data_IF_568721251927
#
_entry.id   IF_568721251927
#
_cell.length_a   1.000
_cell.length_b   1.000
_cell.length_c   1.000
_cell.angle_alpha   90.00
_cell.angle_beta   90.00
_cell.angle_gamma   90.00
#
_symmetry.space_group_name_H-M   'P 1'
#
loop_
_entity.id
_entity.type
_entity.pdbx_description
1 polymer ?
#
# COMPACT_ATOMS: atom_id res chain seq x y z
N UNK A 1 9.07 10.04 15.81
CA UNK A 1 9.32 11.03 14.62
C UNK A 1 8.12 10.91 13.91
N UNK A 2 8.28 9.99 12.86
CA UNK A 2 7.18 9.54 11.48
C UNK A 2 5.74 9.11 12.51
N UNK A 3 5.87 8.41 13.41
CA UNK A 3 4.12 7.70 13.19
C UNK A 3 3.62 9.19 14.16
N UNK A 4 4.37 9.86 14.79
CA UNK A 4 3.54 11.04 15.24
C UNK A 4 3.24 11.91 14.02
N UNK A 5 3.71 12.04 13.11
CA UNK A 5 3.89 13.30 11.99
C UNK A 5 2.67 12.06 11.27
N UNK A 6 2.37 11.35 11.28
CA UNK A 6 0.91 10.60 10.59
C UNK A 6 -0.02 10.80 11.16
N UNK A 7 0.06 10.88 12.39
CA UNK A 7 -1.56 11.31 12.94
C UNK A 7 -1.56 12.44 12.92
N UNK A 8 -0.69 13.56 12.97
CA UNK A 8 -0.90 15.12 12.99
C UNK A 8 -1.19 15.33 11.45
N UNK A 9 -1.14 14.52 10.53
CA UNK A 9 -1.96 14.66 9.37
C UNK A 9 -2.83 13.67 8.86
N UNK A 10 -3.60 13.47 10.45
CA UNK A 10 -4.98 12.48 10.08
C UNK A 10 -4.90 11.07 9.48
N UNK A 11 -4.01 10.69 9.68
CA UNK A 11 -3.38 9.13 9.26
C UNK A 11 -4.15 8.49 10.33
N UNK A 12 -4.82 7.33 10.36
CA UNK A 12 -5.21 6.23 11.35
C UNK A 12 -4.11 5.88 11.37
N UNK A 13 -3.04 6.07 12.61
CA UNK A 13 -2.14 4.67 12.51
C UNK A 13 -2.25 3.54 13.63
N UNK A 14 -1.96 2.34 12.93
CA UNK A 14 -2.52 0.69 13.62
C UNK A 14 -0.83 0.64 13.84
N UNK A 15 -0.56 0.28 15.60
CA UNK A 15 1.10 -0.07 15.53
C UNK A 15 1.01 -1.88 16.09
N UNK A 16 2.01 -2.69 15.58
CA UNK A 16 1.67 -3.46 15.88
C UNK A 16 3.31 -3.99 16.09
N UNK A 17 3.79 -4.73 17.82
CA UNK A 17 4.76 -4.97 17.95
C UNK A 17 5.63 -6.11 16.82
N UNK A 18 6.89 -6.32 16.07
CA UNK A 18 7.02 -7.03 15.24
C UNK A 18 7.66 -8.22 16.17
N UNK A 19 6.93 -9.81 15.62
CA UNK A 19 7.81 -10.67 16.37
C UNK A 19 8.54 -11.02 16.00
N UNK A 20 9.55 -11.81 15.95
CA UNK A 20 11.08 -11.78 15.11
C UNK A 20 10.38 -13.73 15.27
N UNK A 21 10.59 -14.24 13.79
CA UNK A 21 10.37 -16.14 14.18
C UNK A 21 11.78 -16.25 13.31
N UNK A 22 12.69 -16.72 14.10
CA UNK A 22 13.74 -16.71 13.33
C UNK A 22 14.45 -16.19 12.62
N UNK A 23 15.07 -16.10 11.53
CA UNK A 23 15.65 -14.77 10.64
C UNK A 23 14.83 -13.98 10.26
N UNK A 24 13.41 -14.22 10.16
CA UNK A 24 12.25 -13.88 9.69
C UNK A 24 11.85 -12.85 10.41
N UNK A 25 10.73 -11.85 10.25
CA UNK A 25 9.43 -10.89 10.93
C UNK A 25 8.49 -11.82 10.90
N UNK A 26 7.57 -12.00 11.55
CA UNK A 26 6.07 -12.88 11.55
C UNK A 26 4.75 -11.47 10.84
N UNK A 27 4.76 -12.08 9.72
CA UNK A 27 4.03 -11.38 8.59
C UNK A 27 2.34 -11.52 9.19
N UNK A 28 2.18 -11.32 10.57
CA UNK A 28 1.07 -10.77 11.38
C UNK A 28 0.12 -9.57 10.92
N UNK A 29 1.40 -8.30 10.30
CA UNK A 29 0.74 -7.35 9.81
C UNK A 29 -0.47 -6.81 8.86
N UNK A 30 0.21 -8.03 7.86
CA UNK A 30 -0.82 -8.38 6.83
C UNK A 30 -2.33 -8.79 7.15
N UNK A 31 -2.35 -9.76 7.90
CA UNK A 31 -3.72 -10.25 8.80
C UNK A 31 -4.16 -8.72 9.58
N UNK A 32 -3.71 -8.25 10.00
CA UNK A 32 -4.22 -6.98 10.49
C UNK A 32 -4.62 -5.88 9.91
N UNK A 33 -3.75 -5.73 8.75
CA UNK A 33 -4.33 -4.82 7.70
C UNK A 33 -5.71 -5.27 6.89
N UNK A 34 -5.45 -6.45 6.76
CA UNK A 34 -6.60 -6.95 6.18
C UNK A 34 -7.75 -7.28 6.90
N UNK A 35 -8.15 -7.29 7.99
CA UNK A 35 -9.35 -7.44 8.41
C UNK A 35 -9.68 -5.94 9.37
N UNK A 36 -8.63 -5.20 9.23
CA UNK A 36 -9.32 -3.10 9.52
C UNK A 36 -9.68 -2.85 8.15
N UNK A 37 -9.02 -3.46 7.24
CA UNK A 37 -9.66 -2.82 5.75
C UNK A 37 -10.60 -3.61 5.84
N UNK A 38 -11.27 -4.75 5.99
CA UNK A 38 -12.42 -4.58 5.77
C UNK A 38 -13.50 -4.41 6.63
N UNK A 39 -13.41 -4.51 8.19
CA UNK A 39 -14.27 -4.02 9.26
C UNK A 39 -14.61 -1.99 8.72
N UNK A 40 -13.21 -1.27 8.45
CA UNK A 40 -13.76 0.14 7.80
C UNK A 40 -14.42 0.03 6.78
N UNK A 41 -13.82 -0.39 5.59
CA UNK A 41 -15.04 -0.82 4.07
C UNK A 41 -16.24 -1.25 4.54
N UNK A 42 -16.94 -2.10 5.62
CA UNK A 42 -18.04 -2.58 5.98
C UNK A 42 -18.57 -1.32 6.59
N UNK A 43 -17.89 -0.46 7.55
CA UNK A 43 -18.46 0.49 8.16
C UNK A 43 -18.80 1.47 7.38
N UNK A 44 -17.94 2.55 6.73
CA UNK A 44 -17.81 3.50 5.80
C UNK A 44 -18.88 3.28 4.59
N UNK A 45 -18.33 2.25 3.89
CA UNK A 45 -19.06 1.79 2.62
C UNK A 45 -18.75 2.79 1.48
N UNK A 46 -17.05 2.46 1.42
CA UNK A 46 -16.61 3.63 0.19
C UNK A 46 -17.20 3.79 -1.08
N UNK A 47 -16.86 4.50 -2.08
CA UNK A 47 -17.13 3.93 -3.29
C UNK A 47 -15.58 3.35 -4.09
N UNK A 48 -14.42 3.76 -3.18
CA UNK A 48 -13.23 3.04 -3.79
C UNK A 48 -12.60 3.14 -3.00
N UNK A 49 -11.39 1.88 -2.62
CA UNK A 49 -10.95 1.25 -1.70
C UNK A 49 -9.34 1.56 -2.41
N UNK A 50 -8.40 2.23 -1.74
CA UNK A 50 -7.00 1.97 -2.44
C UNK A 50 -6.21 1.59 -1.50
N UNK A 51 -5.63 0.04 -1.94
CA UNK A 51 -4.74 -0.49 -1.54
C UNK A 51 -3.16 -0.07 -1.82
N UNK A 52 -2.43 0.47 -0.68
CA UNK A 52 -1.23 0.80 -1.16
C UNK A 52 -0.33 -0.36 -0.49
N UNK A 53 0.14 -1.49 -1.41
CA UNK A 53 0.77 -3.05 -1.35
C UNK A 53 0.75 -3.31 -2.70
N UNK A 54 2.50 -4.16 -2.78
CA UNK A 54 2.47 -4.74 -3.73
C UNK A 54 2.07 -6.55 -3.52
N UNK A 55 2.03 -6.62 -2.66
CA UNK A 55 2.18 -8.28 -1.80
C UNK A 55 0.70 -8.93 -2.43
N UNK A 56 0.91 -10.36 -3.24
CA UNK A 56 0.03 -10.99 -3.94
C UNK A 56 -1.10 -11.10 -2.70
N UNK A 57 -0.64 -11.49 -1.51
CA UNK A 57 -1.42 -12.41 -0.58
C UNK A 57 -2.75 -11.21 0.11
N UNK A 58 -2.87 -10.03 -0.13
CA UNK A 58 -3.91 -8.88 -0.44
C UNK A 58 -4.92 -9.27 -1.98
N UNK A 59 -4.60 -10.19 -2.93
CA UNK A 59 -5.65 -10.59 -3.71
C UNK A 59 -6.61 -10.97 -3.40
N UNK A 60 -6.70 -12.10 -2.56
CA UNK A 60 -8.04 -11.83 -1.27
C UNK A 60 -8.89 -10.97 -1.13
N UNK A 61 -7.73 -9.96 -0.36
CA UNK A 61 -8.93 -8.78 -0.14
C UNK A 61 -9.70 -7.99 -0.99
N UNK A 62 -9.35 -8.15 -1.77
CA UNK A 62 -9.09 -6.91 -3.15
C UNK A 62 -10.33 -7.64 -3.75
N UNK A 63 -10.36 -8.91 -4.07
CA UNK A 63 -11.57 -9.81 -4.58
C UNK A 63 -13.13 -9.30 -3.56
N UNK A 64 -12.90 -9.77 -2.22
CA UNK A 64 -13.55 -9.68 -1.59
C UNK A 64 -14.42 -8.09 -1.02
N UNK A 65 -13.31 -7.22 -0.82
CA UNK A 65 -13.99 -5.89 -1.59
C UNK A 65 -15.30 -5.37 -2.55
N UNK A 66 -14.51 -5.57 -3.64
CA UNK A 66 -15.05 -5.73 -4.74
C UNK A 66 -16.48 -6.69 -5.14
N UNK A 67 -16.39 -7.95 -4.95
CA UNK A 67 -17.85 -8.59 -4.28
C UNK A 67 -18.89 -7.90 -3.56
N UNK A 68 -18.29 -7.01 -2.60
CA UNK A 68 -19.30 -5.93 -1.96
C UNK A 68 -19.74 -4.44 -2.53
N UNK A 69 -19.14 -4.64 -3.66
CA UNK A 69 -19.81 -3.36 -4.37
C UNK A 69 -18.87 -2.45 -4.83
N UNK A 70 -17.06 -2.13 -4.13
CA UNK A 70 -16.40 -1.39 -3.88
C UNK A 70 -15.36 -1.46 -5.24
N UNK A 71 -14.84 -0.44 -5.85
CA UNK A 71 -13.84 -0.03 -6.76
C UNK A 71 -12.94 -0.16 -5.60
N UNK A 72 -12.00 -1.55 -6.02
CA UNK A 72 -10.70 -1.67 -5.42
C UNK A 72 -9.27 -1.29 -6.60
N UNK A 73 -8.82 -0.16 -6.18
CA UNK A 73 -7.47 0.24 -6.83
C UNK A 73 -6.14 -0.20 -5.86
N UNK A 74 -5.12 -0.79 -6.55
CA UNK A 74 -4.32 -1.34 -6.10
C UNK A 74 -2.84 0.04 -6.15
N UNK A 75 -2.24 0.83 -5.41
CA UNK A 75 -0.87 1.40 -5.67
C UNK A 75 0.43 0.95 -5.02
N UNK A 76 1.08 0.48 -6.49
CA UNK A 76 2.27 -0.24 -6.13
C UNK A 76 3.70 0.61 -7.32
N UNK A 77 4.61 0.44 -7.04
CA UNK A 77 5.50 0.16 -8.19
C UNK A 77 5.80 -1.15 -9.07
N UNK A 78 5.37 -0.88 -10.11
CA UNK A 78 5.28 -2.35 -10.91
C UNK A 78 6.08 -3.46 -10.91
N UNK A 79 7.39 -2.86 -10.66
CA UNK A 79 8.16 -4.25 -10.38
C UNK A 79 7.94 -4.73 -9.03
N UNK A 80 7.32 -4.55 -8.32
CA UNK A 80 7.08 -5.01 -7.01
C UNK A 80 5.82 -5.61 -6.73
N UNK A 81 4.50 -5.07 -8.27
CA UNK A 81 3.10 -5.69 -8.11
C UNK A 81 3.39 -7.62 -8.14
N UNK A 82 2.79 -8.23 -7.06
CA UNK A 82 2.35 -9.62 -7.58
C UNK A 82 1.21 -9.70 -8.97
N UNK A 83 1.17 -10.59 -9.67
CA UNK A 83 0.41 -10.94 -10.15
C UNK A 83 -1.01 -11.19 -10.25
N UNK A 84 -1.20 -11.77 -9.15
CA UNK A 84 -2.40 -12.34 -8.70
C UNK A 84 -3.31 -11.09 -7.93
N UNK A 85 -2.58 -10.34 -7.33
CA UNK A 85 -3.10 -8.81 -6.66
C UNK A 85 -3.57 -7.93 -8.27
N UNK A 86 -2.59 -7.92 -8.81
CA UNK A 86 -3.06 -7.10 -10.41
C UNK A 86 -4.55 -7.69 -10.99
N UNK A 87 -4.63 -8.91 -11.09
CA UNK A 87 -5.84 -9.44 -11.52
C UNK A 87 -7.02 -9.27 -10.94
N UNK A 88 -6.82 -9.03 -9.54
CA UNK A 88 -7.53 -8.83 -8.40
C UNK A 88 -7.86 -7.21 -8.10
N UNK A 89 -7.45 -6.49 -8.68
CA UNK A 89 -7.48 -5.01 -8.61
C UNK A 89 -8.19 -4.61 -9.75
N UNK A 90 -9.52 -3.32 -9.67
CA UNK A 90 -10.08 -2.83 -10.71
C UNK A 90 -9.19 -1.81 -11.27
N UNK A 91 -8.30 -1.50 -11.13
CA UNK A 91 -6.79 -0.70 -11.58
C UNK A 91 -5.48 -0.58 -10.66
N UNK A 92 -4.56 -0.17 -11.35
CA UNK A 92 -3.63 0.09 -10.95
C UNK A 92 -2.80 1.72 -10.80
N UNK A 93 -2.33 2.39 -9.42
CA UNK A 93 -1.95 3.27 -9.71
C UNK A 93 -0.68 3.27 -9.61
N UNK A 94 0.47 3.51 -10.38
CA UNK A 94 2.05 3.73 -10.26
C UNK A 94 2.42 4.65 -9.22
N UNK A 95 2.94 4.09 -8.17
CA UNK A 95 3.88 5.45 -7.32
C UNK A 95 4.84 6.11 -7.86
N UNK A 96 5.22 5.48 -9.18
CA UNK A 96 6.64 6.24 -9.94
C UNK A 96 5.97 7.45 -10.40
N UNK A 97 4.91 7.32 -11.38
CA UNK A 97 3.93 8.39 -11.28
C UNK A 97 3.65 9.15 -10.94
N UNK A 98 3.18 8.87 -9.89
CA UNK A 98 2.63 9.83 -8.76
C UNK A 98 3.89 10.67 -7.77
N UNK A 99 5.00 10.10 -7.50
CA UNK A 99 6.06 10.69 -7.42
C UNK A 99 6.62 11.42 -8.03
N UNK A 100 6.62 11.15 -9.47
CA UNK A 100 7.46 11.88 -10.41
C UNK A 100 6.30 13.52 -10.31
N UNK A 101 5.52 13.61 -10.05
CA UNK A 101 4.54 14.31 -10.20
C UNK A 101 4.67 15.95 -9.17
N UNK A 102 5.48 15.30 -7.75
CA UNK A 102 5.37 15.70 -7.03
C UNK A 102 6.53 17.14 -6.95
N UNK A 103 6.03 17.85 -6.23
CA UNK A 103 7.48 19.08 -6.70
C UNK A 103 7.89 18.19 -5.08
N UNK A 104 9.57 18.58 -5.24
CA UNK A 104 10.17 18.34 -4.44
C UNK A 104 10.42 19.16 -3.38
N UNK A 105 9.62 18.81 -2.25
CA UNK A 105 9.56 20.13 -0.76
C UNK A 105 10.85 20.13 -0.39
N UNK A 106 11.91 19.74 -0.52
CA UNK A 106 13.19 20.06 -0.30
C UNK A 106 14.35 20.26 -1.14
N UNK A 107 14.65 21.48 -1.83
CA UNK A 107 15.62 21.42 -2.30
C UNK A 107 17.37 20.91 -2.03
N UNK A 108 17.23 21.21 -1.02
CA UNK A 108 18.49 20.52 0.02
C UNK A 108 19.01 19.11 0.44
N UNK A 109 18.13 18.47 -0.30
CA UNK A 109 18.04 17.01 -0.01
C UNK A 109 17.86 16.21 -1.10
N UNK A 110 18.98 15.40 -1.84
CA UNK A 110 19.37 14.39 -2.39
C UNK A 110 18.00 13.70 -2.54
N UNK A 111 16.58 13.29 -3.03
CA UNK A 111 15.99 12.42 -3.12
C UNK A 111 16.37 11.23 -4.46
N UNK A 112 16.67 10.10 -3.99
CA UNK A 112 16.98 8.56 -4.84
C UNK A 112 15.89 8.53 -5.52
N UNK A 113 15.55 9.57 -6.74
CA UNK A 113 14.65 8.37 -7.42
C UNK A 113 14.26 7.35 -7.51
N UNK A 114 12.87 7.47 -6.99
CA UNK A 114 12.75 5.32 -7.40
C UNK A 114 11.76 5.67 -8.55
N UNK A 115 13.10 5.03 -9.60
CA UNK A 115 12.47 5.02 -10.74
C UNK A 115 13.70 4.64 -12.33
N UNK A 116 13.26 3.47 -13.03
CA UNK A 116 13.84 3.05 -14.45
C UNK A 116 15.10 3.59 -14.96
N UNK A 117 16.43 4.06 -13.77
CA UNK A 117 17.75 3.46 -14.37
C UNK A 117 17.33 2.28 -14.03
N UNK A 118 17.58 1.16 -15.10
CA UNK A 118 18.65 0.52 -15.67
C UNK A 118 20.15 0.87 -15.11
N UNK A 119 20.25 -0.53 -13.69
CA UNK A 119 21.88 0.18 -13.40
C UNK A 119 23.33 -0.58 -14.00
N UNK A 120 22.67 -0.48 -15.20
CA UNK A 120 23.33 -0.99 -16.67
C UNK A 120 22.94 0.15 -18.17
N UNK A 121 23.19 0.79 -18.16
CA UNK A 121 23.63 1.48 -18.69
C UNK A 121 24.92 2.84 -18.54
#
# INVERSE_FOLDING_TARGET
KFVYWARNNGFLVVTKEGKVKGEDYESNIDIVMAMDAIELALEVKPDIVVLVTGDSDFAYLAEKLRRRGMRVEVASVEQSLGSELKNAANSIVDLIEVFDSFNPQNSSQTFHRIGNTSIFD
#
